data_IF_915603063150
#
_entry.id   IF_915603063150
#
_cell.length_a   1.000
_cell.length_b   1.000
_cell.length_c   1.000
_cell.angle_alpha   90.00
_cell.angle_beta   90.00
_cell.angle_gamma   90.00
#
_symmetry.space_group_name_H-M   'P 1'
#
loop_
_entity.id
_entity.type
_entity.pdbx_description
1 polymer ?
#
# COMPACT_ATOMS: atom_id res chain seq x y z
N UNK A 1 91.96 7.69 20.65
CA UNK A 1 91.37 7.48 21.79
C UNK A 1 90.28 8.24 21.93
N UNK A 2 89.01 7.43 22.22
CA UNK A 2 87.63 8.19 22.55
C UNK A 2 87.46 8.94 21.90
N UNK A 3 85.97 9.38 21.02
CA UNK A 3 85.07 9.79 21.09
C UNK A 3 84.05 10.30 22.37
N UNK A 4 83.48 11.08 22.46
CA UNK A 4 82.29 11.47 23.22
C UNK A 4 81.22 12.02 22.14
N UNK A 5 80.21 11.50 22.22
CA UNK A 5 79.14 11.81 21.48
C UNK A 5 78.20 12.03 23.19
N UNK A 6 77.10 13.07 23.61
CA UNK A 6 76.31 12.75 24.15
C UNK A 6 75.90 14.16 24.33
N UNK A 7 74.41 14.53 24.08
CA UNK A 7 72.86 14.18 23.62
C UNK A 7 72.01 15.33 24.12
N UNK A 8 71.65 16.02 22.79
CA UNK A 8 70.39 16.44 22.86
C UNK A 8 69.10 15.82 23.09
N UNK A 9 68.20 15.86 23.97
CA UNK A 9 66.99 15.30 24.02
C UNK A 9 66.40 16.65 23.75
N UNK A 10 65.79 16.53 22.23
CA UNK A 10 65.09 17.00 21.83
C UNK A 10 64.00 16.56 21.99
N UNK A 11 62.76 16.81 22.81
CA UNK A 11 61.40 15.82 22.97
C UNK A 11 60.56 16.57 22.19
N UNK A 12 60.66 16.04 20.81
CA UNK A 12 59.26 16.22 19.57
C UNK A 12 58.25 15.61 20.41
N UNK A 13 57.25 15.88 19.93
CA UNK A 13 55.43 15.07 20.55
C UNK A 13 55.56 14.61 19.13
N UNK A 14 55.16 13.00 19.34
CA UNK A 14 55.08 12.54 18.62
C UNK A 14 53.61 12.26 18.27
N UNK A 15 53.49 13.20 16.68
CA UNK A 15 51.73 13.21 16.52
C UNK A 15 51.37 11.75 15.85
N UNK A 16 51.06 11.17 16.99
CA UNK A 16 50.13 10.29 16.31
C UNK A 16 49.08 10.44 15.69
N UNK A 17 48.72 10.83 14.24
CA UNK A 17 47.98 10.53 13.57
C UNK A 17 46.75 9.35 13.85
N UNK A 18 45.84 9.43 14.13
CA UNK A 18 44.66 8.10 14.30
C UNK A 18 44.10 7.86 12.49
N UNK A 19 45.35 6.90 11.93
CA UNK A 19 45.26 6.19 10.94
C UNK A 19 43.75 6.06 10.77
N UNK A 20 42.71 6.55 10.41
CA UNK A 20 41.41 6.16 10.03
C UNK A 20 41.77 5.82 8.75
N UNK A 21 41.61 4.54 8.66
CA UNK A 21 41.18 3.44 7.35
C UNK A 21 39.85 3.93 7.24
N UNK A 22 39.72 4.94 6.43
CA UNK A 22 38.25 5.07 5.28
C UNK A 22 38.40 3.95 4.78
N UNK A 23 37.94 3.58 4.79
CA UNK A 23 37.26 2.10 3.84
C UNK A 23 35.96 3.18 2.88
N UNK A 24 36.96 3.84 1.94
CA UNK A 24 36.15 4.25 1.20
C UNK A 24 35.35 3.35 0.24
N UNK A 25 34.04 2.70 0.57
CA UNK A 25 33.19 2.41 -0.09
C UNK A 25 32.86 3.55 -1.08
N UNK A 26 32.88 3.41 -2.15
CA UNK A 26 32.11 4.36 -2.92
C UNK A 26 31.07 4.87 -2.71
N UNK A 27 30.27 6.05 -2.12
CA UNK A 27 29.07 6.53 -1.93
C UNK A 27 27.92 6.37 -3.10
N UNK A 28 28.38 5.96 -4.35
CA UNK A 28 27.28 5.75 -5.17
C UNK A 28 26.92 4.36 -5.15
N UNK A 29 27.80 3.59 -4.60
CA UNK A 29 27.31 2.04 -4.98
C UNK A 29 26.21 1.55 -2.92
N UNK A 30 26.90 2.52 -1.97
CA UNK A 30 26.10 2.64 -0.83
C UNK A 30 24.36 3.36 -1.13
N UNK A 31 23.53 3.36 -1.68
CA UNK A 31 22.58 4.45 -2.49
C UNK A 31 21.88 3.72 -3.31
N UNK A 32 22.48 2.26 -3.49
CA UNK A 32 21.71 1.26 -4.72
C UNK A 32 21.32 -0.09 -4.15
N UNK A 33 21.72 -0.51 -3.20
CA UNK A 33 21.34 -1.67 -2.34
C UNK A 33 19.88 -1.47 -1.52
N UNK A 34 19.72 -1.02 -0.96
CA UNK A 34 18.49 -0.24 -0.19
C UNK A 34 17.23 -0.36 -1.43
N UNK A 35 17.28 0.66 -2.31
CA UNK A 35 16.65 0.84 -3.05
C UNK A 35 16.41 -0.66 -3.75
N UNK A 36 16.95 -1.16 -4.61
CA UNK A 36 17.39 -2.65 -5.16
C UNK A 36 16.46 -3.62 -4.36
N UNK A 37 16.52 -3.43 -2.98
CA UNK A 37 16.10 -4.73 -1.87
C UNK A 37 14.42 -4.19 -1.61
N UNK A 38 14.52 -2.83 -1.79
CA UNK A 38 12.75 -2.23 -1.96
C UNK A 38 12.07 -2.82 -2.91
N UNK A 39 13.02 -2.76 -4.21
CA UNK A 39 12.03 -2.72 -5.64
C UNK A 39 11.90 -4.64 -4.77
N UNK A 40 12.39 -5.88 -4.42
CA UNK A 40 12.52 -7.15 -4.51
C UNK A 40 11.54 -7.23 -3.61
N UNK A 41 11.15 -6.33 -2.51
CA UNK A 41 10.48 -6.48 -1.56
C UNK A 41 9.04 -5.95 -2.06
N UNK A 42 8.79 -5.01 -2.77
CA UNK A 42 7.80 -4.59 -3.27
C UNK A 42 7.33 -5.30 -4.55
N UNK A 43 7.79 -6.39 -5.28
CA UNK A 43 8.00 -7.38 -5.92
C UNK A 43 7.42 -8.45 -5.45
N UNK A 44 8.10 -8.77 -4.32
CA UNK A 44 7.39 -10.25 -3.73
C UNK A 44 5.93 -9.85 -2.80
N UNK A 45 5.92 -8.80 -2.70
CA UNK A 45 4.41 -8.07 -1.23
C UNK A 45 3.35 -7.85 -3.02
N UNK A 46 3.63 -7.67 -3.95
CA UNK A 46 2.82 -7.69 -5.09
C UNK A 46 2.00 -8.64 -5.89
N UNK A 47 3.47 -9.52 -5.97
CA UNK A 47 3.30 -10.95 -6.77
C UNK A 47 2.54 -11.83 -6.00
N UNK A 48 2.84 -11.94 -4.33
CA UNK A 48 2.65 -12.94 -3.78
C UNK A 48 3.53 -14.19 -4.59
N UNK A 49 4.79 -14.37 -5.25
CA UNK A 49 5.35 -15.32 -5.73
C UNK A 49 5.74 -16.34 -4.95
N UNK A 50 6.00 -16.08 -3.60
CA UNK A 50 6.80 -16.59 -2.28
C UNK A 50 5.42 -17.95 -1.71
N UNK A 51 4.17 -17.46 -2.23
CA UNK A 51 3.35 -18.32 -2.51
C UNK A 51 3.18 -19.73 -2.79
N UNK A 52 3.97 -19.36 -4.28
CA UNK A 52 3.89 -20.55 -5.30
C UNK A 52 4.42 -21.84 -4.66
N UNK A 53 5.33 -21.33 -3.51
CA UNK A 53 6.99 -22.29 -3.35
C UNK A 53 6.43 -22.56 -1.54
N UNK A 54 5.65 -23.58 -1.37
CA UNK A 54 5.52 -24.26 0.45
C UNK A 54 6.42 -23.71 1.00
N UNK A 55 7.67 -24.65 0.30
CA UNK A 55 9.26 -24.52 1.01
C UNK A 55 9.86 -23.26 1.43
N UNK A 56 9.03 -21.92 0.96
CA UNK A 56 9.67 -20.89 1.62
C UNK A 56 8.49 -20.10 2.44
N UNK A 57 7.89 -20.91 2.65
CA UNK A 57 6.41 -20.34 3.86
C UNK A 57 7.04 -19.74 5.04
N UNK A 58 8.27 -20.81 5.49
CA UNK A 58 8.63 -20.73 7.16
C UNK A 58 9.78 -19.53 7.37
N UNK A 59 10.91 -19.25 5.91
CA UNK A 59 11.33 -18.32 5.71
C UNK A 59 10.71 -17.05 5.76
N UNK A 60 9.77 -16.78 5.49
CA UNK A 60 9.12 -15.42 5.67
C UNK A 60 9.94 -14.70 4.63
N UNK A 61 9.99 -14.96 3.59
CA UNK A 61 11.05 -14.42 2.71
C UNK A 61 10.88 -12.49 2.49
N UNK A 62 9.16 -12.35 2.30
CA UNK A 62 8.95 -11.01 2.25
C UNK A 62 9.68 -9.83 3.87
N UNK A 63 9.73 -10.64 4.81
CA UNK A 63 9.47 -10.17 5.96
C UNK A 63 11.65 -10.35 5.90
N UNK A 64 11.84 -10.83 5.57
CA UNK A 64 13.76 -10.85 5.55
C UNK A 64 13.97 -9.85 4.52
N UNK A 65 14.09 -9.47 3.35
CA UNK A 65 14.13 -8.73 2.21
C UNK A 65 13.66 -7.38 3.07
N UNK A 66 12.45 -7.29 3.96
CA UNK A 66 11.86 -6.02 4.34
C UNK A 66 12.71 -5.51 5.53
N UNK A 67 13.17 -6.07 5.99
CA UNK A 67 14.25 -5.94 7.34
C UNK A 67 15.78 -5.83 7.15
N UNK A 68 16.16 -6.52 5.83
CA UNK A 68 17.16 -6.55 5.05
C UNK A 68 17.53 -5.07 4.65
N UNK A 69 16.41 -4.65 3.58
CA UNK A 69 16.20 -3.37 3.39
C UNK A 69 16.22 -1.84 4.59
N UNK A 70 15.67 -2.16 5.74
CA UNK A 70 15.73 -1.08 6.67
C UNK A 70 17.12 -1.52 6.90
N UNK A 71 18.04 -2.17 7.04
CA UNK A 71 19.18 -2.51 8.18
C UNK A 71 19.99 -1.74 6.69
N UNK A 72 19.82 -2.14 5.76
CA UNK A 72 21.02 -1.61 4.24
C UNK A 72 20.64 0.00 4.43
N UNK A 73 19.17 0.33 4.14
CA UNK A 73 19.05 2.00 4.55
C UNK A 73 19.39 2.26 5.57
N UNK A 74 19.55 2.00 6.90
CA UNK A 74 20.80 2.82 7.94
C UNK A 74 22.22 2.81 7.58
N UNK A 75 22.87 1.53 7.31
CA UNK A 75 23.87 1.23 7.01
C UNK A 75 24.47 2.70 6.09
N UNK A 76 23.52 2.67 5.01
CA UNK A 76 24.04 3.65 3.81
C UNK A 76 23.44 5.17 4.54
N UNK A 77 22.85 5.51 5.52
CA UNK A 77 22.28 6.58 5.88
C UNK A 77 23.80 6.63 6.70
N UNK A 78 24.04 6.04 7.34
CA UNK A 78 25.00 6.29 8.69
C UNK A 78 26.78 6.43 7.90
N UNK A 79 27.07 5.81 6.78
CA UNK A 79 28.13 5.75 5.46
C UNK A 79 28.50 7.03 5.38
N UNK A 80 26.87 7.55 4.41
CA UNK A 80 26.85 8.68 3.65
C UNK A 80 26.51 9.70 4.22
N UNK A 81 27.01 9.77 5.40
CA UNK A 81 26.47 10.75 6.41
C UNK A 81 25.02 11.89 6.39
N UNK A 82 23.97 10.95 5.60
CA UNK A 82 22.53 11.34 5.38
C UNK A 82 22.12 11.72 6.68
N UNK A 83 21.50 12.86 6.99
CA UNK A 83 20.47 12.89 7.59
C UNK A 83 19.16 11.87 7.51
N UNK A 84 18.80 11.31 8.19
CA UNK A 84 17.02 10.84 7.77
C UNK A 84 16.28 11.54 7.41
N UNK A 85 15.45 11.17 5.90
CA UNK A 85 14.43 12.13 5.78
C UNK A 85 13.23 12.13 6.33
N UNK A 86 12.65 13.30 6.55
CA UNK A 86 11.02 13.58 7.34
C UNK A 86 10.94 14.34 6.18
N UNK A 87 9.73 14.25 5.61
CA UNK A 87 9.44 15.64 4.39
C UNK A 87 7.58 15.36 4.60
N UNK A 88 7.54 17.24 4.60
CA UNK A 88 6.10 17.57 4.68
C UNK A 88 5.68 17.37 6.11
N UNK A 89 4.28 17.51 6.15
CA UNK A 89 3.47 17.01 7.52
C UNK A 89 3.27 16.06 7.26
N UNK A 90 3.00 15.02 6.08
CA UNK A 90 3.30 13.62 6.04
C UNK A 90 3.37 12.79 6.58
N UNK A 91 5.06 13.07 6.52
CA UNK A 91 5.28 12.14 7.29
C UNK A 91 5.51 12.28 8.87
N UNK A 92 4.73 13.45 9.73
CA UNK A 92 4.61 13.93 10.94
C UNK A 92 3.17 13.35 11.54
N UNK A 93 2.11 13.46 10.21
CA UNK A 93 1.05 12.92 10.54
C UNK A 93 0.93 11.62 10.78
N UNK A 94 2.00 10.63 9.81
CA UNK A 94 1.60 9.01 10.10
C UNK A 94 2.42 8.85 11.27
N UNK A 95 3.54 9.38 11.56
CA UNK A 95 4.02 9.18 12.81
C UNK A 95 2.62 9.60 14.66
N UNK A 96 1.96 10.53 14.13
CA UNK A 96 1.21 11.12 14.98
C UNK A 96 -0.11 9.71 15.27
N UNK A 97 -0.66 9.46 13.97
CA UNK A 97 -1.06 8.39 13.57
C UNK A 97 -1.03 7.24 14.40
N UNK A 98 0.26 6.51 14.09
CA UNK A 98 0.80 5.36 14.82
C UNK A 98 1.16 5.54 15.96
N UNK A 99 1.15 7.00 16.98
CA UNK A 99 1.38 6.91 17.96
C UNK A 99 -0.29 7.05 18.57
N UNK A 100 -0.87 7.55 18.16
CA UNK A 100 -2.07 7.61 18.42
C UNK A 100 -2.84 6.35 18.16
N UNK A 101 -2.65 5.18 17.39
CA UNK A 101 -2.47 3.58 17.51
C UNK A 101 -2.26 3.22 18.97
N UNK A 102 -0.63 3.67 18.97
CA UNK A 102 -0.17 2.91 19.97
C UNK A 102 -0.62 3.70 21.57
N UNK A 103 -1.62 4.21 21.83
CA UNK A 103 -2.33 5.08 23.08
C UNK A 103 -3.74 4.00 23.06
N UNK A 104 -4.15 4.03 22.05
CA UNK A 104 -5.53 3.61 21.49
C UNK A 104 -5.50 2.04 22.34
N UNK A 105 -4.24 1.06 21.83
CA UNK A 105 -3.90 -0.07 22.25
C UNK A 105 -3.75 -0.39 23.53
N UNK A 106 -3.65 0.71 24.57
CA UNK A 106 -3.40 0.67 25.70
C UNK A 106 -4.84 0.48 27.09
N UNK A 107 -6.00 0.84 26.01
CA UNK A 107 -7.47 1.23 26.39
C UNK A 107 -8.19 0.00 25.61
N UNK A 108 -7.48 -0.70 24.82
CA UNK A 108 -8.22 -1.59 23.67
C UNK A 108 -9.48 -2.28 24.56
N UNK A 109 -10.46 -2.96 23.91
CA UNK A 109 -11.34 -4.19 24.30
C UNK A 109 -10.85 -5.50 24.16
N UNK A 110 -9.58 -5.37 23.25
CA UNK A 110 -8.62 -6.87 23.07
C UNK A 110 -7.36 -6.18 22.91
N UNK A 111 -6.47 -6.21 24.21
CA UNK A 111 -5.35 -5.20 23.69
C UNK A 111 -3.90 -6.03 22.72
N UNK A 112 -4.38 -7.61 22.66
CA UNK A 112 -3.38 -8.21 21.90
C UNK A 112 -3.67 -8.17 20.66
N UNK A 113 -5.02 -8.09 20.20
CA UNK A 113 -5.92 -7.86 18.47
C UNK A 113 -5.08 -6.25 18.59
N UNK A 114 -5.03 -5.65 19.19
CA UNK A 114 -4.87 -3.86 19.17
C UNK A 114 -3.28 -3.93 18.67
N UNK A 115 -2.69 -4.88 19.88
CA UNK A 115 -1.23 -4.87 19.12
C UNK A 115 -0.85 -5.02 18.15
N UNK A 116 -1.15 -6.37 17.77
CA UNK A 116 -0.81 -6.83 16.09
C UNK A 116 -1.28 -6.19 15.46
N UNK A 117 -2.26 -4.82 15.40
CA UNK A 117 -2.71 -4.10 14.20
C UNK A 117 -1.92 -2.92 14.23
N UNK A 118 -1.50 -2.59 15.50
CA UNK A 118 -0.46 -1.53 15.61
C UNK A 118 0.68 -2.21 14.93
N UNK A 119 1.22 -2.94 15.18
CA UNK A 119 2.18 -3.76 14.82
C UNK A 119 2.04 -3.52 13.02
N UNK A 120 1.17 -3.55 12.77
CA UNK A 120 1.11 -3.63 11.21
C UNK A 120 0.94 -2.47 10.81
N UNK A 121 0.21 -1.57 11.22
CA UNK A 121 0.62 -0.16 11.32
C UNK A 121 2.11 0.43 10.91
N UNK A 122 2.98 -0.23 12.00
CA UNK A 122 4.26 0.16 12.40
C UNK A 122 4.95 -0.28 11.40
N UNK A 123 4.83 -1.49 10.45
CA UNK A 123 5.51 -1.73 9.40
C UNK A 123 4.90 -1.54 8.09
N UNK A 124 4.01 -1.40 8.02
CA UNK A 124 3.90 0.11 6.69
C UNK A 124 4.43 1.64 6.64
N UNK A 125 4.58 1.85 8.21
CA UNK A 125 5.07 3.52 8.29
C UNK A 125 6.77 3.24 8.07
N UNK A 126 7.17 2.01 8.57
CA UNK A 126 8.81 1.92 8.39
C UNK A 126 9.25 1.40 6.46
N UNK A 127 8.17 1.20 6.07
CA UNK A 127 7.96 0.99 4.67
C UNK A 127 7.58 2.06 3.89
N UNK A 128 6.79 3.01 4.23
CA UNK A 128 6.63 4.50 3.87
C UNK A 128 7.59 5.18 4.03
N UNK A 129 8.91 5.39 4.85
CA UNK A 129 9.78 5.62 5.33
C UNK A 129 10.75 5.02 4.31
N UNK A 130 11.18 3.84 4.44
CA UNK A 130 12.13 3.46 3.18
C UNK A 130 11.80 3.73 1.66
N UNK A 131 10.80 4.12 1.33
CA UNK A 131 10.49 4.39 -0.09
C UNK A 131 10.83 5.82 -0.03
N UNK A 132 10.68 6.96 1.22
CA UNK A 132 11.07 8.12 1.36
C UNK A 132 12.44 8.21 1.16
N UNK A 133 13.27 7.51 2.01
CA UNK A 133 14.51 7.19 1.87
C UNK A 133 15.38 7.04 0.80
N UNK A 134 14.81 5.83 0.10
CA UNK A 134 15.25 5.23 -1.40
C UNK A 134 14.99 5.97 -2.45
N UNK A 135 13.73 6.46 -2.49
CA UNK A 135 13.52 7.41 -4.22
C UNK A 135 13.68 8.34 -4.50
N UNK A 136 14.87 9.01 -4.24
CA UNK A 136 15.46 10.02 -4.48
C UNK A 136 15.46 10.96 -5.89
N UNK A 137 14.72 9.93 -7.08
CA UNK A 137 14.67 10.16 -8.31
C UNK A 137 13.87 9.91 -8.87
N UNK A 138 13.08 10.58 -10.09
CA UNK A 138 12.22 10.13 -11.39
C UNK A 138 12.76 8.97 -11.69
N UNK A 139 13.61 8.04 -12.25
CA UNK A 139 14.45 7.29 -12.72
C UNK A 139 13.53 6.13 -11.67
N UNK A 140 14.02 6.15 -10.27
CA UNK A 140 13.61 5.37 -9.08
C UNK A 140 12.49 5.15 -9.02
N UNK A 141 11.62 6.45 -8.86
CA UNK A 141 10.40 6.26 -8.80
C UNK A 141 9.44 5.64 -10.10
N UNK A 142 9.86 5.96 -11.10
CA UNK A 142 9.61 5.20 -12.11
C UNK A 142 9.65 3.37 -12.00
N UNK A 143 10.82 3.04 -11.48
CA UNK A 143 11.21 1.79 -11.47
C UNK A 143 10.08 0.87 -10.35
N UNK A 144 9.85 1.94 -9.35
CA UNK A 144 8.83 0.96 -8.37
C UNK A 144 8.01 1.16 -9.36
N UNK A 145 7.43 2.42 -9.75
CA UNK A 145 5.90 2.20 -10.77
C UNK A 145 5.80 0.87 -11.37
N UNK A 146 7.05 0.19 -12.22
CA UNK A 146 7.47 -0.21 -12.68
C UNK A 146 7.12 -2.03 -12.50
N UNK A 147 7.86 -2.22 -10.95
CA UNK A 147 8.20 -3.09 -10.34
C UNK A 147 6.38 -3.63 -9.81
N UNK A 148 5.99 -2.43 -9.16
CA UNK A 148 4.47 -2.49 -8.90
C UNK A 148 3.68 -3.22 -9.74
N UNK A 149 3.77 -2.58 -10.98
CA UNK A 149 2.93 -3.35 -12.49
C UNK A 149 3.14 -5.08 -12.52
N UNK A 150 4.80 -4.74 -12.89
CA UNK A 150 4.99 -5.92 -13.06
C UNK A 150 4.59 -7.21 -11.76
N UNK A 151 4.75 -6.54 -10.80
CA UNK A 151 4.25 -7.45 -9.43
C UNK A 151 2.87 -7.89 -9.22
N UNK A 152 1.68 -6.83 -9.85
CA UNK A 152 0.17 -7.46 -10.23
C UNK A 152 0.28 -8.47 -11.33
N UNK A 153 1.19 -8.96 -12.22
CA UNK A 153 0.61 -9.91 -13.43
C UNK A 153 0.66 -11.21 -12.85
N UNK A 154 0.89 -11.53 -11.78
CA UNK A 154 0.76 -12.55 -11.17
C UNK A 154 -0.29 -13.17 -10.67
N UNK A 155 -1.00 -11.82 -9.34
CA UNK A 155 -2.27 -12.11 -9.09
C UNK A 155 -3.32 -12.09 -10.13
N UNK A 156 -3.32 -11.52 -10.58
CA UNK A 156 -3.91 -11.48 -12.25
C UNK A 156 -4.25 -12.86 -13.02
N UNK A 157 -3.30 -13.43 -13.24
CA UNK A 157 -2.95 -14.65 -14.29
C UNK A 157 -3.67 -15.23 -13.32
N UNK A 158 -3.31 -15.88 -12.09
CA UNK A 158 -3.68 -16.66 -11.13
C UNK A 158 -5.25 -16.38 -11.15
N UNK A 159 -5.75 -15.29 -10.90
CA UNK A 159 -7.49 -15.50 -10.77
C UNK A 159 -7.83 -15.73 -12.38
N UNK A 160 -7.42 -15.35 -12.80
CA UNK A 160 -7.49 -15.94 -14.60
C UNK A 160 -8.09 -17.56 -14.68
N UNK A 161 -7.02 -18.09 -14.01
CA UNK A 161 -6.98 -19.18 -14.12
C UNK A 161 -8.07 -20.04 -13.13
N UNK A 162 -7.94 -19.75 -12.02
CA UNK A 162 -9.19 -19.88 -10.72
C UNK A 162 -10.14 -19.78 -11.27
N UNK A 163 -10.59 -18.80 -12.26
CA UNK A 163 -12.09 -18.45 -12.65
C UNK A 163 -12.27 -19.63 -13.91
N UNK A 164 -11.04 -19.77 -14.88
CA UNK A 164 -10.90 -20.26 -15.55
C UNK A 164 -10.94 -22.20 -15.15
N UNK A 165 -10.92 -22.45 -13.99
CA UNK A 165 -10.83 -23.81 -13.11
C UNK A 165 -12.06 -23.93 -12.29
N UNK A 166 -12.63 -23.38 -12.49
CA UNK A 166 -14.06 -23.42 -11.57
C UNK A 166 -14.34 -23.12 -10.16
N UNK A 167 -12.78 -22.58 -9.99
CA UNK A 167 -12.24 -23.23 -8.59
C UNK A 167 -12.86 -21.70 -7.73
N UNK A 168 -14.15 -20.99 -7.59
CA UNK A 168 -14.50 -19.88 -7.42
C UNK A 168 -14.66 -19.77 -5.85
N UNK A 169 -14.43 -18.70 -4.97
CA UNK A 169 -14.95 -18.36 -4.07
C UNK A 169 -16.48 -17.90 -4.11
N UNK A 170 -16.75 -17.65 -3.02
CA UNK A 170 -18.71 -17.79 -2.64
C UNK A 170 -19.23 -16.55 -3.32
N UNK A 171 -20.30 -17.46 -4.09
CA UNK A 171 -20.79 -16.65 -4.70
C UNK A 171 -20.49 -16.80 -5.68
N UNK A 172 -19.72 -17.41 -6.72
CA UNK A 172 -18.91 -17.53 -8.13
C UNK A 172 -17.92 -16.68 -8.19
N UNK A 173 -16.65 -16.09 -7.42
CA UNK A 173 -16.14 -14.72 -7.58
C UNK A 173 -14.99 -15.72 -7.67
N UNK A 174 -13.78 -14.90 -8.60
CA UNK A 174 -12.31 -15.58 -8.76
C UNK A 174 -11.68 -14.71 -7.89
N UNK A 175 -10.79 -15.01 -6.94
CA UNK A 175 -9.44 -13.97 -6.58
C UNK A 175 -7.94 -14.96 -6.50
N UNK A 176 -7.21 -14.60 -5.88
CA UNK A 176 -5.76 -15.14 -5.83
C UNK A 176 -6.22 -15.84 -4.01
N UNK A 177 -4.89 -15.98 -3.53
CA UNK A 177 -4.24 -16.45 -1.94
C UNK A 177 -3.57 -14.70 -1.58
N UNK A 178 -3.58 -14.85 -0.51
CA UNK A 178 -2.62 -13.57 0.25
C UNK A 178 -3.52 -12.62 0.53
N UNK A 179 -3.15 -11.37 0.22
CA UNK A 179 -3.30 -10.14 0.33
C UNK A 179 -4.65 -10.18 -1.03
N UNK A 180 -4.86 -10.98 -1.75
CA UNK A 180 -5.59 -10.92 -3.27
C UNK A 180 -6.63 -12.15 -2.54
N UNK A 181 -6.51 -12.64 -1.54
CA UNK A 181 -7.60 -13.92 -1.43
C UNK A 181 -9.13 -13.11 -1.33
N UNK A 182 -9.20 -11.88 -0.99
CA UNK A 182 -10.48 -11.47 -0.56
C UNK A 182 -10.87 -10.26 -2.89
N UNK A 183 -11.92 -11.42 -2.77
CA UNK A 183 -11.94 -10.50 -4.56
C UNK A 183 -11.96 -8.82 -4.92
N UNK A 184 -12.86 -8.52 -3.67
CA UNK A 184 -12.56 -6.49 -3.49
C UNK A 184 -11.07 -6.58 -3.44
N UNK A 185 -10.45 -7.02 -2.57
CA UNK A 185 -9.11 -6.05 -2.52
C UNK A 185 -8.11 -6.51 -3.68
N UNK A 186 -8.40 -7.60 -4.53
CA UNK A 186 -7.95 -7.78 -5.48
C UNK A 186 -8.14 -7.05 -6.04
N UNK A 187 -9.62 -6.62 -7.03
CA UNK A 187 -9.93 -5.99 -7.53
C UNK A 187 -9.14 -4.24 -7.17
N UNK A 188 -9.36 -4.01 -5.76
CA UNK A 188 -8.81 -2.54 -5.39
C UNK A 188 -7.23 -2.35 -5.97
N UNK A 189 -6.56 -3.42 -5.72
CA UNK A 189 -5.32 -3.93 -5.95
C UNK A 189 -4.97 -3.31 -7.24
N UNK A 190 -5.62 -4.20 -7.84
CA UNK A 190 -5.28 -3.76 -9.59
C UNK A 190 -5.99 -2.53 -10.02
N UNK A 191 -6.79 -1.95 -9.45
CA UNK A 191 -7.17 -0.73 -10.11
C UNK A 191 -6.24 0.49 -9.91
N UNK A 192 -5.23 0.25 -8.51
CA UNK A 192 -4.36 1.17 -8.01
C UNK A 192 -3.10 0.80 -9.36
N UNK A 193 -3.33 -0.13 -9.91
CA UNK A 193 -1.63 -0.80 -10.81
C UNK A 193 -1.89 -0.16 -12.33
N UNK A 194 -3.13 0.31 -12.36
CA UNK A 194 -3.38 0.67 -13.94
C UNK A 194 -2.91 1.81 -14.46
N UNK A 195 -3.51 3.11 -13.80
CA UNK A 195 -2.55 4.59 -13.97
C UNK A 195 -1.15 4.35 -13.19
N UNK A 196 -0.37 3.46 -12.40
CA UNK A 196 1.07 3.46 -12.31
C UNK A 196 1.48 2.82 -13.72
N UNK A 197 1.07 1.85 -14.39
CA UNK A 197 1.63 1.37 -15.44
C UNK A 197 1.81 2.29 -16.40
N UNK A 198 0.65 3.18 -16.56
CA UNK A 198 0.10 3.51 -17.86
C UNK A 198 1.25 5.17 -17.89
N UNK A 199 1.75 5.60 -16.34
CA UNK A 199 2.41 6.44 -16.11
C UNK A 199 3.80 6.03 -16.27
N UNK A 200 4.34 4.69 -16.02
CA UNK A 200 5.55 4.42 -16.03
C UNK A 200 5.93 4.16 -17.42
N UNK A 201 4.78 3.82 -18.62
CA UNK A 201 5.26 3.57 -19.65
C UNK A 201 5.40 5.12 -20.52
N UNK A 202 4.64 6.15 -19.83
CA UNK A 202 4.07 7.54 -21.03
C UNK A 202 5.34 8.15 -21.55
N UNK A 203 6.51 8.03 -21.31
CA UNK A 203 7.69 8.44 -21.71
C UNK A 203 8.81 7.55 -22.48
N UNK A 204 8.02 6.57 -22.63
CA UNK A 204 8.88 5.02 -23.17
C UNK A 204 8.39 4.71 -24.94
N UNK A 205 9.72 3.86 -25.56
CA UNK A 205 9.09 3.46 -26.78
C UNK A 205 7.67 3.42 -26.90
N UNK A 206 7.75 3.26 -27.84
CA UNK A 206 6.13 2.69 -28.44
C UNK A 206 5.81 0.90 -28.12
N UNK A 207 6.75 0.27 -28.29
CA UNK A 207 6.64 -0.84 -27.75
C UNK A 207 6.49 -1.44 -26.22
N UNK A 208 7.00 -0.79 -25.28
CA UNK A 208 6.84 -0.44 -24.10
C UNK A 208 5.57 -0.23 -23.52
N UNK A 209 5.31 1.24 -24.30
CA UNK A 209 3.56 1.10 -24.02
C UNK A 209 2.09 0.71 -24.41
N UNK A 210 2.53 -0.26 -25.49
CA UNK A 210 2.05 -1.66 -26.13
C UNK A 210 1.92 -2.15 -25.16
N UNK A 211 3.57 -2.84 -24.42
CA UNK A 211 3.29 -3.80 -23.15
C UNK A 211 2.66 -3.18 -22.08
N UNK A 212 2.52 -1.88 -21.76
CA UNK A 212 1.89 -1.23 -20.78
C UNK A 212 0.27 -1.96 -20.91
N UNK A 213 -0.12 -1.81 -21.92
CA UNK A 213 -1.78 -1.78 -22.51
C UNK A 213 -1.68 -3.11 -22.26
N UNK A 214 -0.48 -4.38 -22.63
CA UNK A 214 -1.47 -5.33 -22.50
C UNK A 214 -1.40 -5.97 -21.08
N UNK A 215 -0.35 -5.40 -19.89
CA UNK A 215 -0.84 -5.57 -18.58
C UNK A 215 -1.67 -4.78 -18.27
N UNK A 216 -2.24 -4.03 -18.78
CA UNK A 216 -3.83 -3.32 -18.30
C UNK A 216 -5.01 -4.08 -18.33
N UNK A 217 -5.20 -4.57 -19.67
CA UNK A 217 -5.53 -5.14 -20.56
C UNK A 217 -6.07 -6.89 -19.34
N UNK A 218 -5.00 -7.21 -18.95
CA UNK A 218 -4.76 -8.50 -18.04
C UNK A 218 -5.01 -8.52 -16.27
N UNK A 219 -5.25 -7.15 -15.95
CA UNK A 219 -5.70 -6.44 -15.07
C UNK A 219 -7.25 -6.55 -15.11
N UNK A 220 -7.33 -5.80 -16.15
CA UNK A 220 -8.82 -5.59 -16.71
C UNK A 220 -9.97 -6.97 -16.69
N UNK A 221 -9.32 -7.93 -17.59
CA UNK A 221 -10.05 -9.12 -17.22
C UNK A 221 -9.98 -10.00 -15.73
N UNK A 222 -9.07 -10.07 -15.02
CA UNK A 222 -8.87 -10.30 -13.61
C UNK A 222 -9.82 -9.08 -12.60
N UNK A 223 -10.12 -8.19 -12.80
CA UNK A 223 -10.91 -7.67 -12.27
C UNK A 223 -12.54 -7.87 -12.69
N UNK A 224 -12.40 -8.21 -13.95
CA UNK A 224 -13.95 -8.53 -14.50
C UNK A 224 -14.53 -10.11 -13.54
N UNK A 225 -13.44 -11.09 -13.94
CA UNK A 225 -13.76 -12.20 -13.21
C UNK A 225 -14.03 -12.16 -11.73
N UNK A 226 -13.50 -11.17 -11.27
CA UNK A 226 -13.88 -11.10 -9.25
C UNK A 226 -15.11 -10.54 -9.07
N UNK A 227 -16.10 -10.06 -9.90
CA UNK A 227 -17.38 -9.84 -9.72
C UNK A 227 -17.27 -8.79 -8.54
N UNK A 228 -16.00 -7.53 -8.51
CA UNK A 228 -16.05 -6.82 -7.38
C UNK A 228 -16.70 -5.20 -7.89
N UNK A 229 -18.31 -5.22 -7.67
CA UNK A 229 -18.93 -3.69 -7.91
C UNK A 229 -17.61 -2.74 -7.52
N UNK A 230 -17.18 -2.26 -6.28
CA UNK A 230 -16.64 -1.31 -5.97
C UNK A 230 -15.60 -1.35 -6.46
N UNK A 231 -14.54 -2.68 -7.23
CA UNK A 231 -13.77 -2.38 -8.14
C UNK A 231 -14.01 -2.04 -9.48
N UNK A 232 -14.48 -2.38 -9.92
CA UNK A 232 -15.07 -2.09 -10.78
C UNK A 232 -15.40 -0.34 -10.96
N UNK A 233 -16.55 -0.49 -10.25
CA UNK A 233 -16.59 1.53 -10.03
C UNK A 233 -15.39 2.25 -9.89
N UNK A 234 -15.03 1.90 -9.33
CA UNK A 234 -13.32 2.48 -9.02
C UNK A 234 -12.09 2.42 -10.61
N UNK A 235 -12.48 1.31 -11.26
CA UNK A 235 -11.67 1.45 -12.12
C UNK A 235 -12.44 2.68 -13.50
N UNK A 236 -13.91 2.55 -12.87
CA UNK A 236 -14.64 3.59 -14.04
C UNK A 236 -13.92 5.29 -13.94
N UNK A 237 -13.83 5.59 -12.85
CA UNK A 237 -13.81 6.61 -11.52
C UNK A 237 -12.31 6.93 -12.65
N UNK A 238 -11.04 5.95 -12.38
CA UNK A 238 -9.76 5.73 -12.65
C UNK A 238 -9.74 6.52 -14.59
N UNK A 239 -10.38 5.11 -15.18
CA UNK A 239 -10.55 5.75 -16.66
C UNK A 239 -11.30 6.93 -17.15
N UNK A 240 -12.04 7.23 -16.08
CA UNK A 240 -12.35 8.84 -16.55
C UNK A 240 -11.41 9.81 -16.31
N UNK A 241 -10.96 9.87 -14.93
CA UNK A 241 -9.88 10.97 -14.71
C UNK A 241 -8.58 10.84 -15.63
N UNK A 242 -8.32 9.50 -16.11
CA UNK A 242 -7.54 9.37 -17.55
C UNK A 242 -7.99 9.98 -18.34
N UNK A 243 -8.84 9.55 -18.92
CA UNK A 243 -9.56 10.37 -19.90
C UNK A 243 -9.63 11.69 -20.24
N UNK A 244 -10.23 12.40 -18.89
CA UNK A 244 -10.51 14.01 -18.95
C UNK A 244 -9.20 14.84 -18.71
N UNK A 245 -8.07 14.08 -18.47
CA UNK A 245 -6.69 14.24 -18.15
C UNK A 245 -5.83 14.53 -20.17
N UNK A 246 -6.06 13.88 -20.28
CA UNK A 246 -5.66 13.45 -21.97
C UNK A 246 -6.15 14.63 -22.77
N UNK A 247 -5.27 15.36 -23.29
CA UNK A 247 -4.96 16.37 -24.18
C UNK A 247 -5.97 16.32 -25.37
N UNK A 248 -5.72 15.15 -26.06
CA UNK A 248 -7.07 14.30 -27.47
C UNK A 248 -7.82 14.38 -26.94
N UNK A 249 -8.55 14.80 -28.03
CA UNK A 249 -10.33 15.00 -28.36
C UNK A 249 -10.60 13.24 -28.33
N UNK A 250 -10.29 12.66 -29.42
CA UNK A 250 -10.49 11.69 -29.96
C UNK A 250 -10.27 10.67 -28.86
N UNK A 251 -8.61 10.93 -27.91
CA UNK A 251 -8.50 9.88 -26.51
C UNK A 251 -9.90 9.76 -25.72
N UNK A 252 -10.02 11.17 -25.37
CA UNK A 252 -11.50 11.33 -24.50
C UNK A 252 -12.99 10.65 -24.90
N UNK A 253 -13.24 11.06 -25.91
CA UNK A 253 -13.95 10.87 -26.75
C UNK A 253 -14.15 8.78 -26.66
N UNK A 254 -13.26 8.35 -26.98
CA UNK A 254 -13.18 6.87 -27.37
C UNK A 254 -13.18 6.43 -25.83
N UNK A 255 -11.93 6.71 -24.62
CA UNK A 255 -12.47 6.66 -23.07
C UNK A 255 -14.40 7.09 -22.98
N UNK A 256 -14.76 7.52 -23.27
CA UNK A 256 -16.06 8.07 -22.83
C UNK A 256 -16.96 6.82 -23.22
N UNK A 257 -16.52 6.43 -24.62
CA UNK A 257 -17.46 5.69 -25.31
C UNK A 257 -17.54 4.46 -24.81
N UNK A 258 -15.96 4.04 -24.31
CA UNK A 258 -15.60 3.26 -24.03
C UNK A 258 -16.10 2.61 -21.96
N UNK A 259 -16.50 3.67 -21.39
CA UNK A 259 -17.05 3.73 -20.18
C UNK A 259 -19.03 3.67 -20.37
N UNK A 260 -19.28 4.16 -21.54
CA UNK A 260 -21.03 4.01 -21.53
C UNK A 260 -20.93 2.67 -21.86
N UNK A 261 -20.19 1.97 -23.10
CA UNK A 261 -19.80 0.78 -23.62
C UNK A 261 -19.88 -0.59 -22.37
N UNK A 262 -19.01 -0.32 -21.49
CA UNK A 262 -18.71 -1.27 -20.00
C UNK A 262 -19.69 -0.86 -19.32
N UNK A 263 -20.39 0.19 -19.42
CA UNK A 263 -21.28 0.26 -17.88
C UNK A 263 -22.19 -0.67 -18.65
N UNK A 264 -23.33 -0.19 -20.06
CA UNK A 264 -24.12 -1.09 -20.53
C UNK A 264 -24.17 -2.46 -20.10
N UNK A 265 -22.93 -3.29 -20.69
CA UNK A 265 -22.43 -4.63 -20.63
C UNK A 265 -22.66 -5.02 -19.33
N UNK A 266 -21.44 -4.45 -17.87
CA UNK A 266 -22.35 -4.52 -16.97
C UNK A 266 -23.20 -4.83 -16.36
N UNK A 267 -24.14 -3.73 -16.40
CA UNK A 267 -25.85 -3.48 -16.35
C UNK A 267 -26.44 -4.72 -16.60
N UNK A 268 -25.81 -5.45 -17.88
CA UNK A 268 -27.26 -6.27 -19.08
C UNK A 268 -26.25 -7.81 -18.39
N UNK A 269 -25.35 -7.84 -18.29
CA UNK A 269 -24.78 -9.48 -18.22
C UNK A 269 -23.73 -9.52 -17.34
N UNK A 270 -23.47 -8.27 -16.04
CA UNK A 270 -22.80 -8.70 -14.99
C UNK A 270 -23.99 -8.35 -13.98
N UNK A 271 -24.72 -9.55 -13.69
CA UNK A 271 -25.40 -10.06 -12.67
C UNK A 271 -25.50 -10.83 -11.97
N UNK A 272 -24.75 -10.58 -10.56
CA UNK A 272 -25.09 -11.62 -9.36
C UNK A 272 -26.11 -11.65 -9.25
N UNK A 273 -26.56 -13.15 -8.92
CA UNK A 273 -28.09 -13.79 -9.26
C UNK A 273 -28.72 -12.82 -7.84
N UNK A 274 -28.47 -11.72 -7.78
CA UNK A 274 -29.77 -10.88 -7.32
C UNK A 274 -29.89 -9.74 -8.33
N UNK A 275 -30.99 -9.93 -8.26
CA UNK A 275 -31.65 -8.53 -8.80
C UNK A 275 -31.37 -7.18 -8.49
N UNK A 276 -30.80 -6.24 -9.07
CA UNK A 276 -31.00 -4.44 -8.91
C UNK A 276 -32.33 -3.85 -8.31
N UNK A 277 -33.19 -4.75 -8.89
CA UNK A 277 -34.51 -4.43 -8.50
C UNK A 277 -34.96 -3.80 -6.46
N UNK A 278 -34.36 -4.69 -6.19
CA UNK A 278 -34.36 -5.14 -4.70
C UNK A 278 -33.44 -4.74 -3.61
N UNK A 279 -32.60 -3.72 -3.67
CA UNK A 279 -31.64 -2.62 -3.12
C UNK A 279 -31.47 -3.09 -1.64
N UNK A 280 -32.86 -2.42 -1.36
CA UNK A 280 -33.46 -2.11 -0.37
C UNK A 280 -33.14 -4.22 0.91
N UNK A 281 -33.51 -4.93 -0.10
CA UNK A 281 -32.92 -6.33 0.32
C UNK A 281 -32.05 -7.20 0.39
N UNK A 282 -31.07 -6.47 -0.23
CA UNK A 282 -29.80 -6.77 -0.93
C UNK A 282 -28.84 -6.83 0.77
N UNK A 283 -28.72 -8.34 1.35
CA UNK A 283 -28.06 -8.40 2.50
C UNK A 283 -26.71 -7.88 3.03
N UNK A 284 -25.88 -7.38 1.35
CA UNK A 284 -24.65 -6.92 1.80
C UNK A 284 -24.54 -5.22 1.92
N UNK A 285 -25.92 -4.93 1.36
CA UNK A 285 -26.12 -3.68 1.52
C UNK A 285 -26.84 -3.03 2.72
N UNK A 286 -27.50 -3.95 3.54
CA UNK A 286 -27.97 -3.81 4.67
C UNK A 286 -26.49 -4.68 5.93
N UNK A 287 -25.68 -4.94 5.54
CA UNK A 287 -24.69 -5.57 6.10
C UNK A 287 -23.90 -4.06 6.52
N UNK A 288 -23.62 -3.70 5.17
CA UNK A 288 -22.57 -2.64 5.10
C UNK A 288 -23.24 -1.03 6.20
N UNK A 289 -24.73 -1.07 5.93
CA UNK A 289 -25.32 -0.08 6.90
C UNK A 289 -25.24 -0.06 8.60
N UNK A 290 -25.29 -1.48 8.69
CA UNK A 290 -25.13 -1.93 10.00
C UNK A 290 -23.74 -1.97 10.63
N UNK A 291 -22.82 -2.09 9.99
CA UNK A 291 -20.95 -1.98 9.89
C UNK A 291 -21.38 -0.14 10.33
N UNK A 292 -21.38 0.72 9.41
CA UNK A 292 -21.33 1.83 9.86
C UNK A 292 -22.12 2.34 11.07
N UNK A 293 -23.02 1.86 11.70
CA UNK A 293 -23.91 2.63 12.65
C UNK A 293 -23.15 1.84 13.67
N UNK A 294 -22.46 0.29 13.83
CA UNK A 294 -21.65 0.12 14.58
C UNK A 294 -20.88 0.68 14.84
N UNK A 295 -19.76 1.05 13.90
CA UNK A 295 -18.64 2.18 14.09
C UNK A 295 -18.79 3.66 14.47
N UNK A 296 -20.08 3.93 14.17
CA UNK A 296 -20.59 5.09 14.98
C UNK A 296 -20.70 5.03 16.38
N UNK A 297 -21.78 3.78 16.94
CA UNK A 297 -21.82 3.98 18.23
C UNK A 297 -20.25 3.72 19.22
N UNK A 298 -19.62 2.87 18.50
CA UNK A 298 -18.13 2.55 18.80
C UNK A 298 -17.24 3.87 18.73
N UNK A 299 -17.84 4.93 18.51
CA UNK A 299 -16.60 6.02 18.92
C UNK A 299 -17.73 6.57 19.43
N UNK A 300 -18.93 6.88 19.65
CA UNK A 300 -20.06 7.60 20.10
C UNK A 300 -19.85 6.72 22.05
N UNK A 301 -19.33 6.00 22.45
CA UNK A 301 -18.22 5.24 23.40
C UNK A 301 -17.15 5.17 24.05
N UNK A 302 -16.45 5.58 23.15
CA UNK A 302 -14.84 5.60 23.67
C UNK A 302 -14.13 6.98 22.05
N UNK A 303 -14.76 8.07 22.23
CA UNK A 303 -14.73 8.97 21.26
C UNK A 303 -13.13 9.84 21.10
N UNK A 304 -12.50 9.35 22.44
CA UNK A 304 -11.03 9.67 21.98
C UNK A 304 -10.36 8.91 21.45
N UNK A 305 -10.11 7.15 21.97
CA UNK A 305 -9.23 6.48 21.78
C UNK A 305 -9.78 5.11 20.72
N UNK A 306 -11.19 5.24 20.83
CA UNK A 306 -11.82 4.20 19.90
C UNK A 306 -11.85 2.73 20.67
N UNK A 307 -12.07 1.68 20.18
CA UNK A 307 -12.34 0.63 20.84
C UNK A 307 -10.49 -0.76 20.91
N UNK A 308 -10.12 -0.02 20.22
CA UNK A 308 -8.44 -0.44 19.87
C UNK A 308 -8.29 -1.03 18.63
N UNK A 309 -7.28 -0.25 17.68
CA UNK A 309 -6.60 -0.76 16.86
C UNK A 309 -6.86 -2.59 16.29
N UNK A 310 -7.91 -2.28 15.26
CA UNK A 310 -8.06 -4.15 14.53
C UNK A 310 -9.43 -4.57 15.45
N UNK A 311 -9.76 -4.09 16.83
CA UNK A 311 -11.12 -4.74 17.53
C UNK A 311 -12.27 -4.66 17.06
N UNK A 312 -12.60 -3.88 15.88
CA UNK A 312 -14.01 -3.37 15.13
C UNK A 312 -14.64 -4.88 15.02
N UNK A 313 -14.15 -5.93 14.69
CA UNK A 313 -15.16 -7.34 14.22
C UNK A 313 -14.80 -8.09 15.74
N UNK A 314 -13.98 -7.65 17.00
CA UNK A 314 -14.29 -7.89 18.48
C UNK A 314 -15.93 -7.16 19.30
N UNK A 315 -15.18 -5.76 18.68
CA UNK A 315 -16.68 -5.17 19.45
C UNK A 315 -17.81 -5.10 18.85
N UNK A 316 -17.80 -5.76 17.72
CA UNK A 316 -19.26 -6.28 16.79
C UNK A 316 -20.26 -6.57 17.36
N UNK A 317 -20.16 -8.01 18.15
CA UNK A 317 -21.23 -7.88 18.61
C UNK A 317 -21.78 -7.48 19.97
N UNK A 318 -21.12 -6.53 20.20
CA UNK A 318 -21.65 -5.68 21.57
C UNK A 318 -22.31 -4.47 20.66
N UNK A 319 -22.09 -3.85 19.88
CA UNK A 319 -22.92 -2.75 18.65
C UNK A 319 -23.86 -3.26 17.24
N UNK A 320 -23.66 -4.57 17.39
CA UNK A 320 -24.48 -5.19 16.12
C UNK A 320 -26.25 -5.02 16.47
N UNK A 321 -26.90 -4.42 15.26
CA UNK A 321 -28.25 -4.19 15.16
C UNK A 321 -28.69 -5.99 15.57
N UNK A 322 -30.01 -5.96 16.58
CA UNK A 322 -30.07 -7.60 16.80
C UNK A 322 -31.39 -8.36 16.01
N UNK A 323 -31.42 -7.42 15.04
CA UNK A 323 -32.83 -7.84 13.65
C UNK A 323 -31.72 -7.92 12.80
N UNK A 324 -30.63 -8.18 12.54
CA UNK A 324 -29.47 -8.11 11.81
C UNK A 324 -29.22 -9.61 11.66
N UNK A 325 -29.80 -10.20 10.57
CA UNK A 325 -28.99 -11.83 10.24
C UNK A 325 -27.74 -11.95 9.44
N UNK A 326 -26.62 -12.21 10.58
CA UNK A 326 -25.36 -12.38 9.85
C UNK A 326 -24.92 -13.96 9.95
N UNK A 327 -24.12 -14.14 9.46
CA UNK A 327 -23.17 -15.85 9.62
C UNK A 327 -22.42 -15.37 10.43
N UNK A 328 -22.02 -14.35 11.02
CA UNK A 328 -20.57 -14.05 11.26
C UNK A 328 -20.13 -13.01 11.49
N UNK A 329 -19.08 -12.22 12.19
CA UNK A 329 -18.68 -11.05 12.65
C UNK A 329 -18.59 -10.25 11.67
N UNK A 330 -18.91 -9.11 11.38
CA UNK A 330 -19.07 -8.51 10.13
C UNK A 330 -17.57 -7.20 10.35
N UNK A 331 -17.26 -7.50 9.47
CA UNK A 331 -15.56 -6.43 9.46
C UNK A 331 -15.98 -4.70 8.73
N UNK A 332 -16.32 -3.52 9.14
CA UNK A 332 -16.68 -2.24 8.91
C UNK A 332 -16.04 -2.29 7.21
N UNK A 333 -16.39 -2.53 5.80
CA UNK A 333 -15.46 -2.44 4.61
C UNK A 333 -15.70 -0.43 4.24
N UNK A 334 -15.98 0.92 5.34
CA UNK A 334 -15.48 2.08 5.18
C UNK A 334 -14.30 1.89 6.23
N UNK A 335 -12.76 2.32 5.49
CA UNK A 335 -11.90 2.95 6.52
C UNK A 335 -12.56 4.05 6.81
N UNK A 336 -13.25 4.74 6.98
CA UNK A 336 -13.07 6.22 7.83
C UNK A 336 -13.60 5.82 8.97
N UNK A 337 -15.23 5.20 8.88
CA UNK A 337 -15.40 4.52 9.85
C UNK A 337 -15.21 3.43 10.65
N UNK A 338 -13.99 2.93 10.34
CA UNK A 338 -12.89 1.50 10.70
C UNK A 338 -12.02 2.61 11.58
N UNK A 339 -11.27 3.68 11.23
CA UNK A 339 -10.11 4.19 11.88
C UNK A 339 -10.99 4.78 13.17
N UNK A 340 -12.16 5.11 13.00
CA UNK A 340 -13.13 6.38 13.74
C UNK A 340 -13.31 5.63 15.02
N UNK A 341 -14.01 4.29 15.00
CA UNK A 341 -14.64 3.81 15.65
C UNK A 341 -13.24 2.75 16.54
N UNK A 342 -11.85 2.38 16.20
CA UNK A 342 -10.95 1.47 16.75
C UNK A 342 -10.25 2.73 16.68
N UNK A 343 -9.50 3.80 16.61
CA UNK A 343 -8.83 4.81 17.23
C UNK A 343 -9.37 5.74 17.88
N UNK A 344 -10.55 6.08 17.67
CA UNK A 344 -11.05 6.99 17.95
C UNK A 344 -10.42 9.05 17.42
N UNK A 345 -10.80 10.02 17.92
CA UNK A 345 -10.39 11.15 17.36
C UNK A 345 -8.87 11.23 17.23
N UNK A 346 -7.97 10.70 18.28
CA UNK A 346 -6.42 10.45 18.38
C UNK A 346 -6.26 9.44 16.74
N UNK A 347 -6.75 8.87 16.11
CA UNK A 347 -6.52 8.28 15.50
C UNK A 347 -7.18 8.82 14.15
N UNK A 348 -7.94 9.41 13.86
CA UNK A 348 -8.85 10.27 12.97
C UNK A 348 -8.85 11.41 12.48
N UNK A 349 -8.19 11.91 13.39
CA UNK A 349 -7.84 13.36 13.24
C UNK A 349 -6.63 13.27 12.06
N UNK A 350 -4.95 12.63 12.93
CA UNK A 350 -3.76 12.76 12.01
C UNK A 350 -3.77 11.81 10.83
N UNK A 351 -5.21 10.66 10.39
CA UNK A 351 -5.36 9.89 9.70
C UNK A 351 -5.93 10.39 8.33
N UNK A 352 -7.11 11.75 8.49
CA UNK A 352 -7.75 12.55 7.76
C UNK A 352 -7.04 13.68 7.39
N UNK A 353 -6.31 14.52 7.90
CA UNK A 353 -5.19 15.39 7.67
C UNK A 353 -3.78 14.35 7.01
N UNK A 354 -3.53 13.41 7.41
CA UNK A 354 -2.12 12.75 6.14
C UNK A 354 -3.03 12.29 4.56
N UNK A 355 -4.49 12.24 4.36
CA UNK A 355 -5.04 12.31 2.74
C UNK A 355 -5.09 13.53 2.76
N UNK A 356 -5.62 14.46 3.44
CA UNK A 356 -5.70 15.76 2.90
C UNK A 356 -4.36 16.44 2.48
N UNK A 357 -3.26 15.87 3.57
CA UNK A 357 -2.11 16.62 2.90
C UNK A 357 -1.36 16.30 1.65
N UNK A 358 -1.83 14.83 1.58
CA UNK A 358 -1.19 14.33 0.23
C UNK A 358 -1.90 14.66 -0.64
N UNK A 359 -3.15 14.90 -0.89
CA UNK A 359 -4.00 15.47 -1.88
C UNK A 359 -3.71 16.73 -2.26
N UNK A 360 -3.02 17.50 -1.08
CA UNK A 360 -2.86 19.17 -1.66
C UNK A 360 -1.69 19.17 -2.36
N UNK A 361 -0.80 18.03 -1.53
CA UNK A 361 0.45 18.44 -2.28
C UNK A 361 0.75 17.89 -4.19
N UNK A 362 0.07 16.39 -4.47
CA UNK A 362 -0.33 15.91 -5.21
C UNK A 362 -0.89 17.04 -6.52
N UNK A 363 -2.09 17.76 -6.07
CA UNK A 363 -2.68 18.83 -6.86
C UNK A 363 -1.40 20.01 -7.18
N UNK A 364 -1.39 20.92 -5.71
CA UNK A 364 0.14 21.42 -6.04
C UNK A 364 0.79 21.61 -7.14
N UNK A 365 1.15 20.09 -7.14
CA UNK A 365 2.67 19.57 -7.89
C UNK A 365 1.98 19.85 -9.34
N UNK A 366 0.86 18.80 -9.62
CA UNK A 366 0.14 18.72 -10.80
C UNK A 366 -0.20 20.12 -11.76
N UNK A 367 -0.59 21.10 -11.08
CA UNK A 367 -1.00 22.37 -11.17
C UNK A 367 0.48 23.26 -11.81
N UNK A 368 1.52 22.43 -11.24
CA UNK A 368 3.09 23.40 -11.57
C UNK A 368 3.38 22.52 -12.79
N UNK A 369 3.08 21.53 -13.31
CA UNK A 369 3.47 20.62 -14.15
C UNK A 369 2.26 20.51 -15.63
N UNK A 370 1.46 21.35 -15.35
CA UNK A 370 -0.07 20.99 -16.13
C UNK A 370 0.33 22.47 -17.25
#
# INVERSE_FOLDING_TARGET
MAGNFHADLGTAPVSLSPVRVRLELPAKAATRLSYGLLLLFLLLLYSQVALLFPALEPLRPMLLVALAALAVLVVELTLSGRAFALVGPESHLLLVLLAGACVSSLTAIWMRQAAEATVELAKMTAIYFLMLNTIDSKKRLRGVFWCLAIGGLIPSFMTLRTYASGVLQDEGRAAWVGIFGNPNELAYGLVILIPLAISAASAQRFAVRVLSWGMTAVYLAAIFVSYSRGGFLGLLVVLALIGWRSRSLWFRLLMLVGLAAAFVYVSAYWTRSSDFSNLNQDLSVQQRIATIHAGIEMFCDRPLLGVGPGCFVVAWPLYAPKDLYTRGWLVNHNTFFQVLSETGLAGTIPFVLLIGAALFHARRIARRTA
#
